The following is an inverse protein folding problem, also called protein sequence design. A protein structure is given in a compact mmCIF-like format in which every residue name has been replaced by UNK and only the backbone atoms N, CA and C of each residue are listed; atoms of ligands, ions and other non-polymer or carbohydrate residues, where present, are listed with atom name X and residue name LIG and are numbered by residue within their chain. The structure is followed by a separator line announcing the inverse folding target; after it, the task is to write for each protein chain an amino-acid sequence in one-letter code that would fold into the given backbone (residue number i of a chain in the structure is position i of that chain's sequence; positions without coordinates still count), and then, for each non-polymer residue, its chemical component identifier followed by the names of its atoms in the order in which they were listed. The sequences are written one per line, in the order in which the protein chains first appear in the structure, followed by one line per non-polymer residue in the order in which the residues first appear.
data_IF_496854008108
#
_entry.id   IF_496854008108
#
_cell.length_a   1.000
_cell.length_b   1.000
_cell.length_c   1.000
_cell.angle_alpha   90.00
_cell.angle_beta   90.00
_cell.angle_gamma   90.00
#
_symmetry.space_group_name_H-M   'P 1'
#
loop_
_entity.id
_entity.type
_entity.pdbx_description
1 polymer ?
#
# COMPACT_ATOMS: atom_id res chain seq x y z
N UNK A 1 -13.40 12.05 18.51
CA UNK A 1 -13.28 13.56 17.42
C UNK A 1 -14.15 13.58 16.26
N UNK A 2 -14.84 12.06 15.91
CA UNK A 2 -15.60 11.95 14.87
C UNK A 2 -16.87 11.82 15.41
N UNK A 3 -18.26 11.48 14.83
CA UNK A 3 -19.40 11.26 15.09
C UNK A 3 -19.58 9.31 15.10
N UNK A 4 -19.55 8.75 16.13
CA UNK A 4 -19.55 7.21 16.65
C UNK A 4 -20.11 6.80 15.77
N UNK A 5 -21.50 7.46 15.09
CA UNK A 5 -22.27 6.78 14.02
C UNK A 5 -21.62 6.21 13.23
N UNK A 6 -20.83 6.76 12.29
CA UNK A 6 -20.02 6.68 11.59
C UNK A 6 -19.52 4.63 11.17
N UNK A 7 -18.92 4.81 12.79
CA UNK A 7 -18.78 3.43 13.16
C UNK A 7 -19.68 2.52 12.73
N UNK A 8 -21.10 2.66 13.73
CA UNK A 8 -21.75 1.77 13.19
C UNK A 8 -22.43 1.68 12.05
N UNK A 9 -21.92 2.67 10.89
CA UNK A 9 -22.72 2.59 9.91
C UNK A 9 -21.78 2.06 9.31
N UNK A 10 -20.27 1.54 9.27
CA UNK A 10 -19.17 0.57 8.97
C UNK A 10 -19.44 -0.72 8.93
N UNK A 11 -20.05 -0.92 10.35
CA UNK A 11 -20.38 -2.23 10.78
C UNK A 11 -21.76 -3.02 10.10
N UNK A 12 -22.55 -1.91 10.26
CA UNK A 12 -23.90 -2.54 9.09
C UNK A 12 -23.89 -2.72 8.09
N UNK A 13 -22.93 -1.78 7.39
CA UNK A 13 -22.61 -2.01 5.75
C UNK A 13 -21.71 -3.53 5.65
N UNK A 14 -20.74 -3.41 6.74
CA UNK A 14 -20.00 -5.07 6.21
C UNK A 14 -20.89 -5.97 6.78
N UNK A 15 -21.54 -6.43 7.94
CA UNK A 15 -22.63 -7.11 8.08
C UNK A 15 -23.62 -7.48 7.29
N UNK A 16 -23.90 -6.81 6.34
CA UNK A 16 -24.83 -6.34 5.32
C UNK A 16 -26.60 -6.64 6.05
N UNK A 17 -27.01 -6.66 7.62
CA UNK A 17 -27.97 -6.78 8.42
C UNK A 17 -27.64 -6.03 9.98
N UNK A 18 -28.75 -5.38 10.16
CA UNK A 18 -28.73 -4.76 11.52
C UNK A 18 -28.83 -5.77 12.46
N UNK A 19 -29.63 -6.88 12.59
CA UNK A 19 -29.36 -8.05 13.84
C UNK A 19 -27.96 -8.88 13.66
N UNK A 20 -27.15 -8.92 12.30
CA UNK A 20 -25.48 -9.37 12.59
C UNK A 20 -25.01 -8.12 13.04
N UNK A 21 -25.06 -7.23 12.16
CA UNK A 21 -23.89 -5.76 13.63
C UNK A 21 -24.23 -5.80 14.79
N UNK A 22 -25.44 -5.94 15.12
CA UNK A 22 -25.90 -5.51 16.32
C UNK A 22 -25.27 -6.86 17.59
N UNK A 23 -24.99 -7.83 17.28
CA UNK A 23 -24.69 -9.29 17.86
C UNK A 23 -23.18 -8.95 17.84
N UNK A 24 -22.48 -8.43 16.63
CA UNK A 24 -21.10 -8.29 16.29
C UNK A 24 -20.65 -7.14 17.22
N UNK A 25 -21.98 -6.55 17.61
CA UNK A 25 -21.57 -4.99 18.85
C UNK A 25 -22.22 -5.04 19.83
N UNK A 26 -22.52 -6.41 20.17
CA UNK A 26 -23.29 -6.57 21.80
C UNK A 26 -24.40 -5.61 22.32
N UNK A 27 -24.87 -4.90 21.07
CA UNK A 27 -26.06 -4.26 21.30
C UNK A 27 -27.27 -4.70 20.87
N UNK A 28 -28.27 -4.13 21.33
CA UNK A 28 -29.92 -4.33 20.66
C UNK A 28 -30.25 -3.95 19.20
N UNK A 29 -30.66 -4.64 18.17
CA UNK A 29 -30.72 -4.56 16.94
C UNK A 29 -31.48 -2.37 16.98
N UNK A 30 -32.77 -2.41 17.79
CA UNK A 30 -33.00 -1.40 18.17
C UNK A 30 -31.99 0.27 18.47
N UNK A 31 -30.81 -0.57 18.88
CA UNK A 31 -29.98 0.62 19.52
C UNK A 31 -28.91 1.20 18.11
N UNK A 32 -28.96 0.05 17.14
CA UNK A 32 -28.35 0.01 15.80
C UNK A 32 -29.35 1.10 14.79
N UNK A 33 -30.78 0.66 14.80
CA UNK A 33 -31.19 1.18 13.88
C UNK A 33 -31.67 2.39 14.32
N UNK A 34 -31.63 2.81 15.54
CA UNK A 34 -31.57 4.13 15.66
C UNK A 34 -30.23 5.18 15.93
N UNK A 35 -29.43 4.25 15.66
CA UNK A 35 -27.95 5.33 15.26
C UNK A 35 -27.69 5.52 14.07
N UNK A 36 -28.00 4.67 13.30
CA UNK A 36 -28.42 5.14 11.82
C UNK A 36 -29.45 5.82 11.47
N UNK A 37 -30.80 5.88 11.87
CA UNK A 37 -31.75 7.05 11.36
C UNK A 37 -31.03 8.20 11.83
N UNK A 38 -30.37 8.28 13.07
CA UNK A 38 -29.43 9.77 13.72
C UNK A 38 -28.74 10.19 12.45
N UNK A 39 -27.81 9.23 12.17
CA UNK A 39 -26.99 9.41 11.17
C UNK A 39 -27.24 9.82 10.14
N UNK A 40 -28.24 9.41 9.28
CA UNK A 40 -29.37 9.66 7.71
C UNK A 40 -30.01 10.67 8.08
N UNK A 41 -30.30 11.39 9.31
CA UNK A 41 -31.53 12.73 9.85
C UNK A 41 -30.38 13.72 9.16
N UNK A 42 -29.07 13.44 9.55
CA UNK A 42 -28.31 14.35 10.10
C UNK A 42 -27.46 14.66 8.73
N UNK A 43 -27.34 13.62 8.08
CA UNK A 43 -26.61 13.90 6.48
C UNK A 43 -27.66 14.04 5.62
N UNK A 44 -29.16 14.25 6.14
CA UNK A 44 -30.62 14.38 4.91
C UNK A 44 -30.78 13.97 3.88
N UNK A 45 -30.20 11.94 4.11
CA UNK A 45 -29.56 11.06 2.75
C UNK A 45 -30.01 10.09 3.47
N UNK A 46 -30.61 8.94 3.23
CA UNK A 46 -30.85 7.58 3.11
C UNK A 46 -29.20 6.59 2.83
N UNK A 47 -28.89 5.89 3.43
CA UNK A 47 -27.15 5.18 3.24
C UNK A 47 -27.81 4.05 2.96
N UNK A 48 -29.02 2.96 3.48
CA UNK A 48 -29.71 2.01 3.34
C UNK A 48 -30.77 1.85 2.73
N UNK A 49 -31.06 0.30 1.79
CA UNK A 49 -32.03 0.48 1.48
C UNK A 49 -32.42 -0.92 1.84
N UNK A 50 -33.71 -1.33 1.63
CA UNK A 50 -33.88 -3.02 2.09
C UNK A 50 -34.30 -3.36 0.50
N UNK A 51 -33.76 -4.53 0.34
CA UNK A 51 -33.98 -4.82 -1.02
C UNK A 51 -34.60 -6.76 -1.15
N UNK A 52 -35.05 -7.49 -1.79
CA UNK A 52 -35.27 -8.99 -1.38
C UNK A 52 -33.93 -9.72 -0.99
N UNK A 53 -32.83 -9.60 -1.24
CA UNK A 53 -31.60 -9.35 -0.81
C UNK A 53 -31.04 -9.66 0.46
N UNK A 54 -31.61 -8.88 0.81
CA UNK A 54 -31.10 -7.84 2.22
C UNK A 54 -31.14 -6.78 2.42
N UNK A 55 -30.14 -6.45 3.35
CA UNK A 55 -29.80 -4.60 3.62
C UNK A 55 -28.74 -4.49 2.84
N UNK A 56 -28.87 -3.47 1.79
CA UNK A 56 -27.72 -3.12 0.94
C UNK A 56 -27.38 -1.78 1.07
N UNK A 57 -26.64 -0.75 0.39
CA UNK A 57 -25.75 0.15 -0.04
C UNK A 57 -26.65 1.07 -0.66
N UNK A 58 -27.15 2.35 -0.53
CA UNK A 58 -27.48 3.06 -1.48
C UNK A 58 -26.42 3.91 -2.41
N UNK A 59 -26.80 4.45 -3.24
CA UNK A 59 -25.50 4.89 -4.11
C UNK A 59 -24.89 6.30 -2.70
N UNK A 60 -25.71 6.93 -2.12
CA UNK A 60 -25.05 7.99 -1.25
C UNK A 60 -24.29 7.34 -0.21
N UNK A 61 -25.01 5.44 0.43
CA UNK A 61 -24.53 5.49 0.93
C UNK A 61 -22.80 4.11 0.45
N UNK A 62 -23.35 4.03 -0.68
CA UNK A 62 -21.48 3.65 -0.85
C UNK A 62 -20.71 4.53 -1.20
N UNK A 63 -20.78 5.88 -0.98
CA UNK A 63 -19.86 7.44 -1.43
C UNK A 63 -19.69 7.06 -0.22
N UNK A 64 -20.81 7.47 1.00
CA UNK A 64 -20.04 7.51 2.24
C UNK A 64 -19.30 6.53 3.12
N UNK A 65 -19.22 5.67 2.70
CA UNK A 65 -18.94 3.98 3.28
C UNK A 65 -17.51 4.61 3.14
N UNK A 66 -16.78 5.12 1.93
CA UNK A 66 -15.28 5.18 1.91
C UNK A 66 -14.74 6.33 2.80
N UNK A 67 -15.94 7.49 2.48
CA UNK A 67 -15.35 8.70 2.92
C UNK A 67 -15.48 8.38 4.82
N UNK A 68 -16.25 7.60 5.40
CA UNK A 68 -16.34 6.99 6.71
C UNK A 68 -15.70 6.16 7.26
N UNK A 69 -14.65 5.25 6.55
CA UNK A 69 -13.40 5.02 6.54
C UNK A 69 -12.13 5.85 6.81
N UNK A 70 -12.27 6.69 5.98
CA UNK A 70 -11.15 7.57 6.02
C UNK A 70 -11.33 8.76 7.39
N UNK A 71 -12.19 8.87 7.39
CA UNK A 71 -12.76 10.67 8.34
C UNK A 71 -12.18 9.35 9.30
N UNK A 72 -12.93 8.15 9.91
CA UNK A 72 -12.34 7.45 11.49
C UNK A 72 -10.76 7.31 11.48
N UNK A 73 -10.29 7.26 10.40
CA UNK A 73 -8.81 6.54 10.32
C UNK A 73 -7.85 8.00 10.12
N UNK A 74 -8.32 9.02 9.37
CA UNK A 74 -7.69 10.29 10.06
C UNK A 74 -7.64 10.82 11.82
N UNK A 75 -9.10 10.64 12.42
CA UNK A 75 -9.13 11.25 13.49
C UNK A 75 -8.59 10.18 14.28
N UNK A 76 -7.96 8.96 14.44
CA UNK A 76 -7.16 8.24 14.91
C UNK A 76 -5.78 8.92 14.71
N UNK A 77 -5.46 8.87 13.41
CA UNK A 77 -4.10 9.60 13.21
C UNK A 77 -3.97 10.84 13.69
N UNK A 78 -4.97 11.74 13.48
CA UNK A 78 -4.86 13.14 14.55
C UNK A 78 -4.26 12.75 16.04
N UNK A 79 -4.88 12.01 16.50
CA UNK A 79 -4.53 11.53 18.26
C UNK A 79 -3.45 11.26 18.15
N UNK A 80 -3.10 10.45 17.10
CA UNK A 80 -1.36 10.14 17.76
C UNK A 80 -0.40 11.19 17.13
N UNK A 81 -0.95 11.98 16.18
CA UNK A 81 0.21 12.68 15.87
C UNK A 81 0.10 13.90 17.22
N UNK A 82 -1.18 14.52 17.97
CA UNK A 82 -0.79 14.90 19.05
C UNK A 82 -0.38 14.92 20.25
N UNK A 83 -0.02 12.94 20.23
CA UNK A 83 0.81 12.44 21.39
C UNK A 83 2.27 12.66 20.80
N UNK A 84 2.68 12.08 19.75
CA UNK A 84 3.81 12.45 19.07
C UNK A 84 4.42 13.45 19.36
N UNK A 85 3.60 15.10 19.32
CA UNK A 85 3.76 15.84 18.97
C UNK A 85 4.31 16.72 20.38
N UNK A 86 3.73 15.99 21.53
CA UNK A 86 4.37 15.69 23.08
C UNK A 86 5.77 15.30 23.78
N UNK A 87 5.76 14.53 22.60
CA UNK A 87 7.25 13.38 22.66
C UNK A 87 8.50 14.44 22.31
N UNK A 88 9.26 15.43 22.98
CA UNK A 88 9.94 15.76 22.71
C UNK A 88 11.55 15.28 22.23
N UNK A 89 11.83 14.22 22.91
CA UNK A 89 13.05 13.48 22.40
C UNK A 89 12.36 11.58 21.65
N UNK A 90 12.46 11.52 20.59
CA UNK A 90 12.56 10.85 19.75
C UNK A 90 13.67 10.09 18.96
N UNK A 91 14.87 9.72 19.45
CA UNK A 91 15.72 8.99 18.31
C UNK A 91 15.02 7.68 18.18
N UNK A 92 13.14 7.99 18.25
CA UNK A 92 12.85 6.78 17.16
C UNK A 92 12.26 7.04 16.21
N UNK A 93 12.74 6.23 15.27
CA UNK A 93 11.76 6.23 13.47
C UNK A 93 10.71 5.38 13.59
N UNK A 94 9.86 6.04 13.37
CA UNK A 94 8.58 5.56 12.81
C UNK A 94 8.72 4.51 11.60
N UNK A 95 8.49 3.74 10.83
CA UNK A 95 9.03 2.85 9.75
C UNK A 95 7.07 2.38 9.90
N UNK A 96 6.84 3.14 8.41
CA UNK A 96 5.06 2.42 7.48
C UNK A 96 5.12 1.60 7.24
N UNK A 97 4.56 0.48 7.36
CA UNK A 97 4.66 -1.07 6.64
C UNK A 97 2.78 -1.41 6.06
N UNK A 98 3.65 -2.09 5.02
CA UNK A 98 2.07 -2.46 4.41
C UNK A 98 2.35 -3.80 3.79
N UNK A 99 1.63 -4.47 3.20
CA UNK A 99 2.08 -5.62 2.31
C UNK A 99 2.34 -5.29 1.32
N UNK A 100 2.17 -3.72 0.47
CA UNK A 100 2.89 -3.59 -0.84
C UNK A 100 4.15 -2.54 -0.48
N UNK A 101 4.77 -2.26 0.73
CA UNK A 101 5.79 -1.79 1.65
C UNK A 101 6.48 -2.35 2.42
N UNK A 102 6.95 -3.57 2.39
CA UNK A 102 6.59 -4.14 3.74
C UNK A 102 8.47 -3.91 4.52
N UNK A 103 8.65 -3.30 5.73
CA UNK A 103 9.62 -3.31 6.63
C UNK A 103 11.35 -3.94 5.97
N UNK A 104 10.92 -4.94 5.88
CA UNK A 104 12.41 -6.08 5.59
C UNK A 104 13.37 -5.73 5.38
N UNK A 105 12.94 -4.83 3.92
CA UNK A 105 14.49 -4.59 3.62
C UNK A 105 15.00 -3.21 4.54
N UNK A 106 14.56 -2.40 5.85
CA UNK A 106 14.69 -1.26 6.63
C UNK A 106 15.46 -2.57 7.84
N UNK A 107 14.76 -3.62 8.06
CA UNK A 107 15.35 -4.33 8.92
C UNK A 107 16.48 -4.85 8.70
N UNK A 108 16.93 -5.52 7.53
CA UNK A 108 18.47 -6.10 6.75
C UNK A 108 19.50 -5.00 7.36
N UNK A 109 18.83 -3.58 7.06
CA UNK A 109 19.81 -2.96 7.26
C UNK A 109 20.09 -2.40 9.06
N UNK A 110 19.02 -3.38 9.86
CA UNK A 110 19.20 -2.57 11.19
C UNK A 110 20.34 -2.75 11.75
N UNK A 111 20.91 -3.76 11.71
CA UNK A 111 22.15 -4.51 12.83
C UNK A 111 23.71 -3.13 12.24
N UNK A 112 23.44 -2.50 11.06
CA UNK A 112 24.54 -2.03 10.47
C UNK A 112 23.89 -0.40 11.17
N UNK A 113 22.88 -0.22 11.32
CA UNK A 113 22.42 1.03 11.56
C UNK A 113 22.60 1.34 12.96
N UNK A 114 22.23 0.47 13.59
CA UNK A 114 22.58 0.29 15.13
C UNK A 114 24.28 0.58 15.19
N UNK A 115 24.44 0.35 14.82
CA UNK A 115 26.33 -0.15 14.84
C UNK A 115 26.62 1.82 14.89
N UNK A 116 26.23 2.29 13.65
CA UNK A 116 26.29 3.54 13.41
C UNK A 116 25.69 4.38 14.50
N UNK A 117 24.62 4.30 14.46
CA UNK A 117 23.45 4.94 15.39
C UNK A 117 22.71 4.08 16.66
N UNK A 118 23.65 3.84 17.32
CA UNK A 118 22.98 2.83 18.77
C UNK A 118 21.88 2.99 19.37
N UNK A 119 21.87 4.73 19.34
CA UNK A 119 20.63 5.88 20.51
C UNK A 119 19.36 5.34 19.18
N UNK A 120 19.09 5.26 18.15
CA UNK A 120 18.20 4.87 17.36
C UNK A 120 17.18 3.91 17.58
N UNK A 121 15.90 3.78 17.94
CA UNK A 121 15.18 2.84 18.09
C UNK A 121 13.96 2.56 16.71
N UNK A 122 13.25 2.07 16.70
CA UNK A 122 12.71 1.61 15.66
C UNK A 122 11.09 1.04 16.15
N UNK A 123 9.99 2.15 15.42
CA UNK A 123 8.58 1.81 15.89
C UNK A 123 8.43 1.15 14.51
N UNK A 124 7.66 0.02 14.25
CA UNK A 124 6.70 -0.56 12.95
C UNK A 124 5.18 0.16 13.04
N UNK A 125 5.05 1.13 12.21
CA UNK A 125 3.50 1.59 11.98
C UNK A 125 2.93 0.90 10.77
N UNK A 126 1.55 -0.48 11.12
CA UNK A 126 1.17 -0.69 9.99
C UNK A 126 0.28 0.15 9.31
N UNK A 127 -0.09 0.22 8.15
CA UNK A 127 -1.13 0.99 7.39
C UNK A 127 -1.82 0.43 6.49
N UNK A 128 -3.22 0.62 5.77
CA UNK A 128 -3.71 -0.03 4.82
C UNK A 128 -2.84 0.68 3.31
N UNK A 129 -2.79 -0.45 2.57
CA UNK A 129 -2.46 -0.10 1.18
C UNK A 129 -3.73 0.47 0.84
N UNK A 130 -4.66 1.42 1.12
CA UNK A 130 -5.35 1.91 -0.84
C UNK A 130 -4.64 3.24 -1.29
N UNK A 131 -5.29 3.69 -2.17
CA UNK A 131 -4.45 4.55 -3.09
C UNK A 131 -4.99 6.12 -2.16
N UNK A 132 -5.74 6.57 -1.38
CA UNK A 132 -5.91 7.04 -0.28
C UNK A 132 -5.26 7.56 0.61
N UNK A 133 -4.91 6.61 1.76
CA UNK A 133 -4.08 6.27 2.64
C UNK A 133 -2.45 6.45 2.31
N UNK A 134 -2.01 5.77 1.02
CA UNK A 134 -0.67 5.85 0.52
C UNK A 134 -0.15 7.43 0.10
N UNK A 135 -1.45 7.70 -0.53
CA UNK A 135 -1.41 9.38 -1.20
C UNK A 135 -0.94 10.14 0.36
N UNK A 136 -1.77 10.36 1.22
CA UNK A 136 -1.80 11.15 2.59
C UNK A 136 -0.59 10.71 3.41
N UNK A 137 -0.37 9.48 3.62
CA UNK A 137 0.65 8.41 4.27
C UNK A 137 2.42 9.66 3.78
N UNK A 138 2.60 9.42 2.08
CA UNK A 138 3.50 10.10 1.57
C UNK A 138 3.79 11.08 1.60
N UNK A 139 2.63 11.63 1.37
CA UNK A 139 2.28 13.60 2.00
C UNK A 139 2.59 14.15 3.15
N UNK A 140 2.75 13.51 3.90
CA UNK A 140 2.74 14.19 5.64
C UNK A 140 3.84 13.04 5.98
N UNK A 141 4.76 12.29 5.73
CA UNK A 141 6.29 11.79 6.24
C UNK A 141 6.86 12.64 7.19
N UNK A 142 7.18 12.01 8.37
CA UNK A 142 7.41 13.03 9.18
C UNK A 142 6.66 13.38 10.59
N UNK A 143 4.95 12.80 10.27
CA UNK A 143 4.26 12.94 11.56
C UNK A 143 3.61 11.68 11.89
N UNK A 144 3.18 11.23 11.13
CA UNK A 144 2.61 9.84 11.99
C UNK A 144 4.03 8.45 11.91
N UNK A 145 4.50 8.62 10.73
CA UNK A 145 5.17 7.36 9.93
C UNK A 145 6.43 8.84 9.65
N UNK A 146 7.72 8.12 9.87
CA UNK A 146 8.52 8.97 9.68
C UNK A 146 9.26 8.55 8.09
N UNK A 147 9.50 7.37 7.48
CA UNK A 147 9.67 6.92 7.14
C UNK A 147 9.14 5.35 6.10
N UNK A 148 9.02 5.42 5.09
CA UNK A 148 8.40 3.81 4.61
C UNK A 148 9.60 3.32 3.08
N UNK A 149 9.72 1.91 3.34
CA UNK A 149 10.63 1.81 2.62
C UNK A 149 9.47 1.12 1.12
N UNK A 150 10.17 1.65 -0.23
CA UNK A 150 9.21 0.89 -1.20
C UNK A 150 10.37 2.03 -2.62
N UNK A 151 9.47 1.83 -3.72
CA UNK A 151 9.80 1.74 -4.80
C UNK A 151 9.49 2.96 -5.11
N UNK A 152 10.19 4.01 -6.08
CA UNK A 152 10.26 5.29 -6.26
C UNK A 152 10.71 6.03 -7.84
N UNK A 153 10.48 6.60 -8.67
CA UNK A 153 11.10 7.70 -9.48
C UNK A 153 10.80 9.02 -9.14
N UNK A 154 11.43 9.88 -9.61
CA UNK A 154 11.23 11.75 -9.17
C UNK A 154 9.78 11.82 -9.63
N UNK A 155 9.18 11.72 -10.52
CA UNK A 155 7.78 11.95 -10.93
C UNK A 155 6.62 11.54 -9.70
N UNK A 156 7.13 10.06 -9.38
CA UNK A 156 6.52 9.85 -8.01
C UNK A 156 6.58 10.74 -6.75
N UNK A 157 8.52 11.03 -6.35
CA UNK A 157 8.43 11.43 -5.54
C UNK A 157 7.85 13.31 -5.57
N UNK A 158 7.75 13.76 -6.54
CA UNK A 158 6.79 15.16 -6.80
C UNK A 158 5.66 15.55 -6.44
N UNK A 159 4.63 13.91 -6.78
CA UNK A 159 3.41 14.09 -7.32
C UNK A 159 3.27 13.43 -5.89
N UNK A 160 3.81 13.18 -4.71
CA UNK A 160 3.82 12.73 -3.46
C UNK A 160 4.29 13.49 -2.65
N UNK A 161 4.97 14.22 -3.02
CA UNK A 161 5.59 15.63 -2.35
C UNK A 161 6.21 15.19 -1.09
N UNK A 162 7.40 14.22 -1.58
CA UNK A 162 8.01 13.18 -0.38
C UNK A 162 9.46 13.44 -1.52
N UNK A 163 10.62 12.72 -0.43
CA UNK A 163 11.64 12.79 -0.94
C UNK A 163 12.56 10.76 -0.64
N UNK A 164 13.01 10.77 -1.38
CA UNK A 164 13.71 9.80 -1.85
C UNK A 164 14.98 9.34 -1.91
N UNK A 165 15.56 8.26 -0.59
CA UNK A 165 16.57 7.98 -0.36
C UNK A 165 17.43 6.97 -1.42
N UNK A 166 17.74 6.37 -2.46
CA UNK A 166 17.88 5.18 -3.18
C UNK A 166 18.79 4.49 -2.74
N UNK A 167 18.78 3.31 -2.04
CA UNK A 167 19.69 2.24 -1.61
C UNK A 167 20.10 1.25 -2.77
N UNK A 168 18.93 0.86 -3.22
CA UNK A 168 19.30 -0.43 -4.33
C UNK A 168 18.65 -0.03 -5.23
N UNK A 169 18.96 -0.40 -7.04
CA UNK A 169 18.29 -0.49 -7.75
C UNK A 169 17.76 -2.15 -7.95
N UNK A 170 16.13 -2.31 -7.39
CA UNK A 170 15.19 -3.37 -7.97
C UNK A 170 15.05 -4.20 -9.79
N UNK A 171 15.84 -5.12 -10.13
CA UNK A 171 15.00 -6.02 -11.20
C UNK A 171 13.86 -5.71 -11.12
N UNK A 172 12.92 -5.64 -12.57
CA UNK A 172 11.45 -6.01 -12.50
C UNK A 172 11.71 -7.44 -12.89
N UNK A 173 10.73 -8.39 -12.22
CA UNK A 173 9.84 -10.03 -11.95
C UNK A 173 8.66 -9.58 -12.48
N UNK A 174 8.24 -10.74 -12.59
CA UNK A 174 7.11 -11.45 -12.81
C UNK A 174 6.30 -12.43 -12.12
N UNK A 175 5.20 -11.84 -11.24
CA UNK A 175 4.37 -12.91 -10.27
C UNK A 175 3.34 -13.61 -11.65
N UNK A 176 3.22 -14.75 -11.06
CA UNK A 176 2.14 -15.92 -12.17
C UNK A 176 1.64 -16.55 -10.32
N UNK A 177 0.40 -17.16 -10.96
CA UNK A 177 -0.31 -17.97 -10.03
C UNK A 177 0.78 -19.44 -9.72
N UNK A 178 0.83 -19.95 -8.99
CA UNK A 178 1.46 -21.53 -8.81
C UNK A 178 0.97 -22.43 -9.59
N UNK A 179 -0.20 -21.98 -10.22
CA UNK A 179 -0.84 -22.91 -11.41
C UNK A 179 -0.68 -22.31 -12.53
N UNK A 180 -0.05 -21.45 -13.05
CA UNK A 180 0.51 -20.95 -14.30
C UNK A 180 1.32 -21.76 -14.70
N UNK A 181 1.06 -21.67 -16.19
CA UNK A 181 2.31 -22.56 -17.05
C UNK A 181 3.78 -22.15 -16.32
N UNK A 182 3.75 -20.88 -16.38
CA UNK A 182 5.08 -20.18 -16.44
C UNK A 182 5.54 -20.61 -14.85
N UNK A 183 5.02 -21.29 -14.20
CA UNK A 183 5.26 -21.10 -12.31
C UNK A 183 6.11 -22.19 -12.32
N UNK A 184 6.28 -23.13 -13.52
CA UNK A 184 7.53 -24.22 -13.45
C UNK A 184 8.93 -23.78 -13.73
N UNK A 185 9.23 -22.14 -14.21
CA UNK A 185 10.36 -21.96 -14.41
C UNK A 185 10.85 -21.48 -13.35
N UNK A 186 12.41 -21.31 -13.40
CA UNK A 186 13.14 -20.95 -12.51
C UNK A 186 13.66 -18.97 -12.68
N UNK A 187 13.49 -19.02 -13.73
CA UNK A 187 13.78 -17.77 -15.04
C UNK A 187 12.60 -17.34 -16.32
N UNK A 188 12.37 -16.49 -16.18
CA UNK A 188 11.67 -16.52 -17.44
C UNK A 188 12.59 -15.38 -18.85
N UNK A 189 12.45 -15.97 -19.90
CA UNK A 189 13.17 -15.04 -21.07
C UNK A 189 11.52 -14.06 -21.48
N UNK A 190 11.97 -13.16 -22.15
CA UNK A 190 11.09 -12.17 -22.97
C UNK A 190 9.72 -12.90 -23.91
N UNK A 191 10.46 -13.62 -24.67
CA UNK A 191 9.82 -14.40 -25.57
C UNK A 191 9.05 -15.55 -24.57
N UNK A 192 8.63 -16.18 -23.38
CA UNK A 192 7.78 -16.78 -22.71
C UNK A 192 6.67 -15.99 -22.20
N UNK A 193 6.93 -14.87 -22.27
CA UNK A 193 5.34 -14.01 -22.35
C UNK A 193 4.73 -13.66 -23.48
N UNK A 194 4.88 -14.23 -24.29
CA UNK A 194 4.31 -13.86 -26.03
C UNK A 194 3.24 -14.67 -25.48
N UNK A 195 1.63 -13.88 -26.15
CA UNK A 195 0.26 -14.46 -25.95
C UNK A 195 -0.25 -14.10 -24.82
N UNK A 196 0.94 -13.96 -23.24
CA UNK A 196 0.08 -13.69 -22.28
C UNK A 196 0.19 -12.33 -22.12
N UNK A 197 -0.80 -11.99 -20.72
CA UNK A 197 -1.69 -10.50 -19.84
C UNK A 197 -0.46 -10.22 -19.48
N UNK A 198 0.10 -9.04 -19.54
CA UNK A 198 1.08 -8.57 -18.96
C UNK A 198 0.50 -6.99 -18.18
N UNK A 199 -0.12 -7.36 -16.60
CA UNK A 199 -0.60 -6.40 -16.01
C UNK A 199 0.62 -5.19 -15.36
N UNK A 200 0.70 -4.36 -16.26
CA UNK A 200 1.59 -2.88 -15.83
C UNK A 200 0.99 -1.73 -15.37
N UNK A 201 0.92 -1.11 -14.24
CA UNK A 201 0.60 -0.02 -14.07
C UNK A 201 0.63 1.01 -15.08
N UNK A 202 -0.54 1.97 -15.02
CA UNK A 202 -0.88 2.45 -16.09
C UNK A 202 0.04 3.74 -16.57
N UNK A 203 0.02 4.28 -18.00
CA UNK A 203 1.35 5.05 -18.34
C UNK A 203 1.14 6.84 -17.37
N UNK A 204 2.66 6.78 -17.00
CA UNK A 204 2.87 7.50 -16.72
C UNK A 204 2.92 7.84 -15.01
N UNK A 205 2.65 6.84 -14.54
CA UNK A 205 2.85 6.26 -13.55
C UNK A 205 4.44 6.25 -12.60
N UNK A 206 5.47 5.70 -13.68
CA UNK A 206 6.54 5.37 -13.35
C UNK A 206 7.01 5.59 -14.78
N UNK A 207 8.41 6.17 -15.18
CA UNK A 207 9.20 6.32 -16.27
C UNK A 207 10.21 5.00 -16.87
N UNK A 208 10.77 4.38 -15.51
CA UNK A 208 10.80 2.96 -15.71
C UNK A 208 9.84 1.92 -15.66
N UNK A 209 8.71 2.32 -15.95
CA UNK A 209 7.77 0.97 -16.51
C UNK A 209 7.24 1.53 -17.98
N UNK A 210 7.46 2.48 -18.12
CA UNK A 210 7.02 3.48 -19.27
C UNK A 210 8.34 2.68 -20.17
N UNK A 211 9.31 3.22 -19.88
CA UNK A 211 10.53 2.60 -20.87
C UNK A 211 10.45 1.05 -21.22
N UNK A 212 10.07 0.01 -20.17
CA UNK A 212 10.14 -1.25 -20.53
C UNK A 212 8.45 -1.56 -21.22
N UNK A 213 7.97 -0.47 -21.00
CA UNK A 213 6.39 -0.68 -21.89
C UNK A 213 6.52 -0.55 -23.30
N UNK A 214 7.36 0.94 -23.73
CA UNK A 214 8.11 1.25 -24.92
C UNK A 214 8.92 -0.22 -25.61
N UNK A 215 9.63 -0.50 -25.07
CA UNK A 215 10.21 -1.76 -25.62
C UNK A 215 9.41 -3.04 -26.09
N UNK A 216 8.60 -3.42 -25.08
CA UNK A 216 7.63 -4.13 -25.49
C UNK A 216 6.98 -4.04 -26.48
N UNK A 217 6.27 -2.30 -26.45
CA UNK A 217 5.38 -2.37 -27.59
C UNK A 217 6.47 -2.12 -29.07
N UNK A 218 7.21 -2.12 -28.98
CA UNK A 218 8.27 -1.87 -30.28
C UNK A 218 8.67 -3.24 -30.66
N UNK A 219 9.34 -3.93 -30.12
CA UNK A 219 10.09 -5.10 -30.17
C UNK A 219 9.79 -6.44 -29.57
N UNK A 220 8.26 -6.46 -28.77
CA UNK A 220 7.52 -8.10 -28.02
C UNK A 220 5.93 -7.63 -28.86
N UNK A 221 5.56 -7.36 -29.45
CA UNK A 221 4.04 -7.10 -29.61
C UNK A 221 3.11 -7.88 -29.65
N UNK A 222 3.87 -9.12 -29.42
CA UNK A 222 3.06 -10.72 -28.86
C UNK A 222 2.48 -10.48 -27.37
N UNK A 223 3.27 -9.70 -26.76
CA UNK A 223 3.07 -9.25 -25.39
C UNK A 223 2.07 -8.89 -25.19
N UNK A 224 0.56 -9.08 -24.57
CA UNK A 224 -0.18 -8.34 -24.04
C UNK A 224 -0.52 -7.27 -22.89
N UNK A 225 0.08 -6.26 -22.97
CA UNK A 225 -0.26 -5.51 -21.82
C UNK A 225 -1.27 -5.07 -21.36
N UNK A 226 -1.80 -4.93 -20.25
CA UNK A 226 -2.85 -4.76 -19.37
C UNK A 226 -3.04 -3.49 -18.51
N UNK A 227 -3.30 -2.36 -18.65
CA UNK A 227 -3.19 -1.54 -17.61
C UNK A 227 -4.12 -2.16 -15.92
N UNK A 228 -3.47 -1.45 -14.93
CA UNK A 228 -4.23 -1.09 -13.61
C UNK A 228 -4.05 0.10 -12.83
N UNK A 229 -4.53 0.28 -11.81
CA UNK A 229 -4.38 1.51 -11.59
C UNK A 229 -3.27 1.67 -10.22
N UNK A 230 -3.13 0.59 -9.18
CA UNK A 230 -2.73 0.57 -8.06
C UNK A 230 -2.37 -0.61 -7.60
N UNK A 231 -1.23 -0.87 -7.21
CA UNK A 231 -0.86 -1.79 -6.47
C UNK A 231 -1.63 -1.98 -5.36
N UNK A 232 -2.59 -2.97 -5.09
CA UNK A 232 -3.28 -3.37 -3.82
C UNK A 232 -3.23 -5.08 -3.73
N UNK A 233 -3.66 -5.93 -3.00
CA UNK A 233 -3.96 -7.03 -2.83
C UNK A 233 -4.83 -7.06 -3.73
N UNK A 234 -5.78 -7.00 -4.30
CA UNK A 234 -7.05 -7.35 -5.19
C UNK A 234 -6.37 -7.25 -6.77
N UNK A 235 -5.12 -6.80 -7.06
CA UNK A 235 -4.79 -7.05 -8.57
C UNK A 235 -3.30 -8.34 -8.19
N UNK A 236 -2.82 -8.49 -6.89
CA UNK A 236 -2.75 -10.20 -6.40
C UNK A 236 -3.38 -11.38 -6.45
N UNK A 237 -5.18 -10.98 -5.95
CA UNK A 237 -5.99 -11.64 -6.43
C UNK A 237 -6.54 -12.00 -7.71
N UNK A 238 -6.32 -11.13 -8.36
CA UNK A 238 -6.40 -10.86 -9.63
C UNK A 238 -5.52 -11.72 -10.47
N UNK A 239 -3.98 -11.88 -10.43
CA UNK A 239 -2.98 -12.30 -11.30
C UNK A 239 -3.58 -13.69 -10.49
N UNK A 240 -3.83 -14.27 -9.28
CA UNK A 240 -3.68 -15.42 -8.96
C UNK A 240 -4.83 -16.32 -9.45
N UNK A 241 -6.25 -15.37 -9.34
CA UNK A 241 -7.70 -16.06 -10.00
C UNK A 241 -7.59 -16.01 -11.89
N UNK A 242 -6.46 -15.36 -12.49
CA UNK A 242 -6.55 -15.63 -13.61
C UNK A 242 -5.19 -16.24 -13.80
N UNK A 243 -4.93 -16.12 -15.73
CA UNK A 243 -3.85 -16.49 -16.14
C UNK A 243 -2.90 -15.80 -16.69
N UNK A 244 -3.26 -14.18 -15.85
CA UNK A 244 -2.69 -12.76 -16.10
C UNK A 244 -1.54 -12.98 -15.19
N UNK A 245 -0.35 -12.43 -15.82
CA UNK A 245 1.20 -12.04 -15.27
C UNK A 245 1.51 -10.64 -14.81
N UNK A 246 1.88 -10.80 -13.78
CA UNK A 246 2.07 -9.49 -12.75
C UNK A 246 3.42 -8.71 -12.70
N UNK A 247 3.87 -7.33 -13.32
CA UNK A 247 5.03 -7.39 -13.30
C UNK A 247 5.08 -6.38 -11.54
N UNK A 248 6.34 -7.09 -11.15
CA UNK A 248 6.50 -7.04 -9.69
C UNK A 248 8.24 -7.01 -9.24
N UNK A 249 8.34 -6.78 -8.37
CA UNK A 249 9.62 -6.94 -7.74
C UNK A 249 10.00 -7.86 -6.63
N UNK A 250 11.04 -8.65 -6.51
CA UNK A 250 11.61 -9.37 -5.96
C UNK A 250 11.46 -9.58 -4.17
N UNK A 251 10.70 -8.65 -3.77
CA UNK A 251 10.55 -7.93 -2.35
C UNK A 251 9.29 -8.06 -2.14
N UNK A 252 8.46 -8.50 -3.36
CA UNK A 252 7.21 -9.19 -3.42
C UNK A 252 6.86 -10.49 -3.03
N UNK A 253 7.79 -11.38 -2.85
CA UNK A 253 7.63 -12.90 -2.98
C UNK A 253 7.09 -13.12 -2.10
N UNK A 254 6.96 -12.37 -0.98
CA UNK A 254 5.91 -13.48 0.17
C UNK A 254 4.92 -12.50 0.53
N UNK A 255 4.40 -11.51 -0.32
CA UNK A 255 3.08 -10.92 -0.33
C UNK A 255 1.64 -11.63 -0.63
N UNK A 256 2.39 -12.59 -1.51
CA UNK A 256 0.73 -13.24 -1.92
C UNK A 256 0.92 -14.92 -2.01
N UNK A 257 0.55 -15.79 -0.87
CA UNK A 257 0.94 -16.75 -0.66
C UNK A 257 0.69 -18.44 -1.90
N UNK A 258 -0.21 -18.02 -3.17
CA UNK A 258 -0.49 -18.45 -4.20
C UNK A 258 0.07 -18.13 -5.36
N UNK A 259 1.38 -16.87 -5.36
CA UNK A 259 1.82 -16.65 -6.42
C UNK A 259 3.15 -16.69 -6.13
N UNK A 260 4.31 -17.18 -7.45
CA UNK A 260 5.66 -17.51 -7.28
C UNK A 260 6.09 -16.32 -8.15
N UNK A 261 6.55 -15.41 -7.67
CA UNK A 261 7.81 -14.17 -8.42
C UNK A 261 8.86 -14.93 -8.95
N UNK A 262 9.29 -14.78 -10.42
CA UNK A 262 9.93 -15.08 -11.12
C UNK A 262 10.98 -14.03 -11.66
N UNK A 263 12.48 -14.41 -12.00
CA UNK A 263 13.25 -13.13 -12.73
C UNK A 263 12.64 -13.20 -14.22
N UNK A 264 13.15 -12.26 -14.62
CA UNK A 264 12.80 -12.29 -15.70
C UNK A 264 14.14 -11.94 -16.85
N UNK A 265 14.97 -12.34 -17.97
CA UNK A 265 16.49 -12.04 -18.38
C UNK A 265 16.02 -10.79 -19.17
N UNK A 266 15.86 -9.54 -18.74
CA UNK A 266 15.99 -8.42 -19.31
C UNK A 266 16.16 -7.54 -17.98
N UNK A 267 17.32 -5.91 -19.18
CA UNK A 267 17.80 -5.32 -17.89
C UNK A 267 16.43 -3.98 -17.89
N UNK A 268 15.51 -3.98 -16.91
CA UNK A 268 14.73 -3.33 -16.39
C UNK A 268 14.52 -3.30 -14.81
N UNK A 269 14.76 -1.67 -14.20
CA UNK A 269 14.47 -1.89 -12.90
C UNK A 269 14.24 -0.52 -12.81
N UNK A 270 13.94 -0.73 -11.12
CA UNK A 270 13.30 0.69 -10.47
C UNK A 270 13.60 0.74 -9.36
N UNK A 271 14.33 1.92 -8.82
CA UNK A 271 15.20 2.47 -7.48
C UNK A 271 13.86 2.11 -6.41
N UNK A 272 14.86 1.62 -5.51
CA UNK A 272 14.26 0.78 -4.33
C UNK A 272 15.29 1.64 -3.00
N UNK A 273 14.08 2.08 -2.37
CA UNK A 273 15.03 2.24 -0.76
C UNK A 273 13.77 3.07 0.11
N UNK A 274 14.14 4.31 0.50
CA UNK A 274 13.63 5.07 1.59
C UNK A 274 12.61 6.48 1.20
N UNK A 275 11.26 6.46 1.32
CA UNK A 275 11.14 7.51 1.05
C UNK A 275 10.25 7.87 2.63
N UNK A 276 11.09 9.61 2.42
CA UNK A 276 10.74 10.42 3.73
C UNK A 276 10.43 11.90 3.67
N UNK A 277 10.49 12.65 4.55
CA UNK A 277 9.56 13.93 4.45
C UNK A 277 11.02 14.96 3.64
N UNK A 278 10.78 15.63 3.32
CA UNK A 278 11.77 16.74 2.04
C UNK A 278 12.84 17.37 3.11
N UNK A 279 11.91 17.71 4.32
CA UNK A 279 12.08 18.06 5.78
C UNK A 279 12.20 17.14 6.97
N UNK A 280 13.68 16.30 6.98
CA UNK A 280 13.45 15.02 7.84
C UNK A 280 13.89 16.11 8.85
N UNK A 281 13.08 15.33 10.14
CA UNK A 281 14.12 15.65 11.79
C UNK A 281 15.57 15.50 11.66
N UNK A 282 16.18 15.85 12.67
CA UNK A 282 18.04 15.40 13.06
C UNK A 282 17.51 14.04 13.08
N UNK A 283 16.86 13.48 13.54
CA UNK A 283 16.87 12.13 13.86
C UNK A 283 16.71 11.04 12.82
N UNK A 284 15.77 11.70 11.80
CA UNK A 284 15.55 10.77 10.35
C UNK A 284 16.55 10.78 9.09
N UNK A 285 17.46 12.26 9.66
CA UNK A 285 18.54 12.48 8.48
C UNK A 285 19.48 11.40 9.14
N UNK A 286 20.05 11.50 10.46
CA UNK A 286 21.13 10.67 10.82
C UNK A 286 20.82 9.21 10.41
N UNK A 287 19.75 8.85 11.05
CA UNK A 287 19.32 7.32 10.23
C UNK A 287 19.67 7.65 8.72
N UNK A 288 19.17 8.18 7.93
CA UNK A 288 19.14 8.00 6.50
C UNK A 288 20.61 7.86 5.96
N UNK A 289 21.72 9.38 6.69
CA UNK A 289 22.92 9.12 6.39
C UNK A 289 23.72 7.59 6.93
N UNK A 290 23.28 6.62 7.94
CA UNK A 290 23.59 5.47 8.44
C UNK A 290 23.03 4.65 7.40
N UNK A 291 21.71 4.48 6.96
CA UNK A 291 21.30 3.54 5.87
C UNK A 291 21.99 3.88 4.49
N UNK A 292 22.19 5.07 4.25
CA UNK A 292 22.82 5.12 3.08
C UNK A 292 24.73 4.06 3.08
N UNK A 293 24.96 4.53 4.79
CA UNK A 293 26.18 3.70 4.56
C UNK A 293 26.15 2.37 4.63
N UNK A 294 25.30 1.77 5.36
CA UNK A 294 25.05 0.11 5.27
C UNK A 294 24.56 -0.48 4.27
N UNK A 295 23.66 0.46 3.21
CA UNK A 295 23.19 -0.07 2.22
C UNK A 295 24.75 0.11 1.27
N UNK A 296 25.53 0.32 1.45
CA UNK A 296 26.98 0.43 0.25
C UNK A 296 27.42 -1.02 0.38
N UNK A 297 27.70 -1.05 1.69
CA UNK A 297 28.32 -2.72 2.06
C UNK A 297 27.27 -3.85 2.02
N UNK A 298 25.74 -3.65 1.96
CA UNK A 298 25.30 -4.90 1.40
C UNK A 298 24.37 -4.94 -0.21
N UNK A 299 24.99 -3.90 -0.82
CA UNK A 299 24.49 -3.99 -2.08
C UNK A 299 25.80 -3.64 -3.35
N UNK A 300 27.08 -3.52 -2.29
CA UNK A 300 28.62 -3.57 -2.94
C UNK A 300 29.16 -5.17 -3.59
#
# INVERSE_FOLDING_TARGET
MYNHQLETFIRVADAGSFNKAAEESYITPTAIIKQINLLEDSLGVKLFERTRRGLTLTKAGRSMYQDAKYIIQYCHDSVIRARNAMQEDSNVIRIGSSPMTPAQLLMELWSKVQTICPDIKFQIVPFENTPENAREILANLGTNIDVVGGIFDETMLHLRKCAGLELVRRPFYCAVSIHHKLAAKDRLQITDLYGENLLLMHRRWSHYVDELRDDLWQHHPQVNIVDFEFYSMDIFNRCENTNDVLLAIPGWANVHPLLKVIPVDWDYGIPYGILHSPNPTPAVQRFLDAAKIASKELYS
#
